data_IF_659785568754
#
_entry.id   IF_659785568754
#
_cell.length_a   1.000
_cell.length_b   1.000
_cell.length_c   1.000
_cell.angle_alpha   90.00
_cell.angle_beta   90.00
_cell.angle_gamma   90.00
#
_symmetry.space_group_name_H-M   'P 1'
#
loop_
_entity.id
_entity.type
_entity.pdbx_description
1 polymer ?
#
# COMPACT_ATOMS: atom_id res chain seq x y z
N UNK A 1 8.69 -26.47 8.61
CA UNK A 1 8.88 -24.92 8.04
C UNK A 1 7.59 -24.37 7.48
N UNK A 2 7.28 -23.16 8.15
CA UNK A 2 5.88 -22.96 7.52
C UNK A 2 6.58 -21.83 6.16
N UNK A 3 6.05 -22.29 5.31
CA UNK A 3 6.01 -21.54 3.87
C UNK A 3 5.92 -20.05 3.89
N UNK A 4 6.73 -19.27 3.93
CA UNK A 4 6.40 -18.12 3.32
C UNK A 4 5.26 -17.72 2.43
N UNK A 5 4.42 -17.03 2.78
CA UNK A 5 3.49 -16.67 2.36
C UNK A 5 3.32 -15.05 1.88
N UNK A 6 2.53 -14.74 1.41
CA UNK A 6 2.22 -13.07 1.23
C UNK A 6 1.92 -12.86 2.46
N UNK A 7 1.40 -13.10 3.01
CA UNK A 7 0.33 -12.60 4.25
C UNK A 7 0.81 -12.68 5.50
N UNK A 8 2.44 -13.03 5.83
CA UNK A 8 3.84 -13.23 6.98
C UNK A 8 2.77 -12.03 7.82
N UNK A 9 2.08 -10.92 8.34
CA UNK A 9 2.16 -10.22 9.02
C UNK A 9 0.86 -10.43 10.47
N UNK A 10 1.75 -10.27 11.29
CA UNK A 10 0.87 -10.38 12.48
C UNK A 10 0.09 -8.95 13.25
N UNK A 11 -1.26 -8.79 12.55
CA UNK A 11 -1.81 -7.45 12.59
C UNK A 11 -2.21 -7.13 14.10
N UNK A 12 -2.35 -7.86 15.24
CA UNK A 12 -2.32 -7.70 16.34
C UNK A 12 -1.13 -7.10 16.67
N UNK A 13 -0.16 -7.72 16.78
CA UNK A 13 1.26 -7.74 17.50
C UNK A 13 1.61 -6.45 16.62
N UNK A 14 1.49 -6.18 15.20
CA UNK A 14 2.07 -4.81 14.20
C UNK A 14 1.19 -3.64 14.67
N UNK A 15 -0.73 -3.84 14.78
CA UNK A 15 -1.07 -2.46 15.80
C UNK A 15 -0.76 -2.34 17.12
N UNK A 16 -0.28 -3.00 17.81
CA UNK A 16 0.57 -2.77 19.03
C UNK A 16 1.72 -1.91 18.78
N UNK A 17 2.52 -2.42 17.98
CA UNK A 17 3.84 -2.02 18.14
C UNK A 17 3.64 -0.62 17.52
N UNK A 18 2.66 -0.03 16.81
CA UNK A 18 2.54 0.85 15.82
C UNK A 18 1.73 1.61 16.08
N UNK A 19 1.49 1.61 17.42
CA UNK A 19 0.69 2.81 18.57
C UNK A 19 1.28 3.03 19.21
N UNK A 20 2.37 2.37 19.83
CA UNK A 20 3.36 2.99 20.39
C UNK A 20 4.23 3.81 19.44
N UNK A 21 4.61 3.85 18.62
CA UNK A 21 5.42 4.53 17.83
C UNK A 21 4.98 5.86 17.42
N UNK A 22 3.60 5.59 17.10
CA UNK A 22 2.61 6.79 17.06
C UNK A 22 2.81 7.78 18.19
N UNK A 23 2.75 7.28 18.95
CA UNK A 23 2.58 8.05 20.92
C UNK A 23 3.88 8.64 20.53
N UNK A 24 5.08 8.03 20.63
CA UNK A 24 6.51 8.22 21.43
C UNK A 24 6.46 9.36 19.92
N UNK A 25 6.03 9.36 18.51
CA UNK A 25 6.61 10.41 17.66
C UNK A 25 5.85 11.73 18.18
N UNK A 26 4.45 11.83 18.45
CA UNK A 26 3.33 12.86 18.98
C UNK A 26 3.98 13.14 20.01
N UNK A 27 4.14 12.84 21.00
CA UNK A 27 5.07 13.10 22.10
C UNK A 27 6.50 13.71 21.92
N UNK A 28 7.43 13.42 21.28
CA UNK A 28 8.41 14.17 20.73
C UNK A 28 8.13 15.12 19.91
N UNK A 29 7.05 15.36 19.26
CA UNK A 29 6.58 16.75 18.74
C UNK A 29 6.32 17.96 19.51
N UNK A 30 5.14 17.12 20.55
CA UNK A 30 4.83 18.23 21.20
C UNK A 30 5.90 19.00 22.10
N UNK A 31 6.88 17.82 22.81
CA UNK A 31 8.00 18.51 23.30
C UNK A 31 8.72 19.62 23.05
N UNK A 32 9.39 19.21 21.32
CA UNK A 32 9.63 20.03 20.50
C UNK A 32 9.34 21.15 19.79
N UNK A 33 7.93 21.47 20.49
CA UNK A 33 6.94 23.10 20.48
C UNK A 33 5.84 23.02 19.42
N UNK A 34 5.53 21.68 18.68
CA UNK A 34 4.25 21.71 17.90
C UNK A 34 3.31 21.78 18.84
N UNK A 35 2.40 22.89 18.15
CA UNK A 35 1.22 23.06 18.44
C UNK A 35 0.34 21.91 18.27
N UNK A 36 0.18 21.29 17.45
CA UNK A 36 -0.49 19.81 16.79
C UNK A 36 0.16 19.16 15.79
N UNK A 37 -0.14 17.80 15.89
CA UNK A 37 0.42 16.93 15.46
C UNK A 37 -0.62 16.05 14.67
N UNK A 38 -0.30 15.17 13.28
CA UNK A 38 -0.79 14.32 12.94
C UNK A 38 0.36 13.22 12.72
N UNK A 39 0.34 11.88 12.56
CA UNK A 39 1.25 10.92 11.86
C UNK A 39 0.44 9.31 11.34
N UNK A 40 1.36 9.06 10.26
CA UNK A 40 0.17 8.19 9.73
C UNK A 40 1.49 6.96 9.70
N UNK A 41 1.37 5.94 9.86
CA UNK A 41 2.66 4.96 9.80
C UNK A 41 1.73 3.51 8.98
N UNK A 42 2.82 3.46 7.79
CA UNK A 42 2.25 2.01 6.90
C UNK A 42 3.12 1.01 7.30
N UNK A 43 2.85 -0.43 7.69
CA UNK A 43 3.33 -1.55 7.09
C UNK A 43 2.50 -2.52 6.13
N UNK A 44 3.77 -2.90 5.22
CA UNK A 44 3.31 -3.56 4.13
C UNK A 44 3.75 -5.12 3.97
N UNK A 45 3.46 -6.23 3.52
CA UNK A 45 4.09 -7.34 3.02
C UNK A 45 3.08 -8.14 1.79
N UNK A 46 4.35 -8.67 0.85
CA UNK A 46 3.27 -8.95 -0.32
C UNK A 46 4.44 -9.93 -0.91
N UNK A 47 3.77 -10.17 -2.23
CA UNK A 47 4.57 -11.21 -3.63
C UNK A 47 4.20 -10.64 -4.44
N UNK A 48 5.31 -10.44 -5.36
CA UNK A 48 4.50 -9.89 -6.73
C UNK A 48 5.19 -11.18 -7.79
N UNK A 49 5.08 -11.65 -8.82
CA UNK A 49 5.74 -12.15 -9.78
C UNK A 49 5.20 -11.97 -11.23
N UNK A 50 6.12 -11.53 -11.98
CA UNK A 50 6.16 -11.28 -13.21
C UNK A 50 6.47 -12.62 -13.98
N UNK A 51 5.87 -13.09 -15.10
CA UNK A 51 5.87 -14.07 -16.32
C UNK A 51 5.69 -13.33 -17.54
N UNK A 52 6.76 -13.95 -18.28
CA UNK A 52 7.03 -13.75 -19.90
C UNK A 52 6.12 -14.60 -21.09
N UNK A 53 6.42 -14.99 -21.55
CA UNK A 53 6.65 -16.30 -22.66
C UNK A 53 6.59 -17.58 -22.37
N UNK A 54 5.77 -17.80 -21.11
CA UNK A 54 5.40 -19.05 -20.12
C UNK A 54 6.84 -18.65 -19.54
N UNK A 55 7.70 -18.02 -18.98
CA UNK A 55 9.13 -18.01 -18.24
C UNK A 55 8.84 -17.05 -16.96
N UNK A 56 9.27 -17.71 -16.21
CA UNK A 56 9.60 -16.20 -14.43
C UNK A 56 10.55 -15.24 -14.85
N UNK A 57 10.10 -14.08 -15.11
CA UNK A 57 11.11 -13.20 -15.04
C UNK A 57 11.27 -12.81 -13.40
N UNK A 58 10.43 -12.35 -12.76
CA UNK A 58 10.79 -11.80 -11.46
C UNK A 58 9.53 -12.69 -10.10
N UNK A 59 10.47 -12.65 -9.26
CA UNK A 59 9.86 -12.97 -8.12
C UNK A 59 10.08 -12.03 -6.89
N UNK A 60 9.12 -11.35 -6.93
CA UNK A 60 9.61 -10.51 -5.70
C UNK A 60 9.08 -10.11 -4.01
N UNK A 61 9.99 -10.46 -2.61
CA UNK A 61 9.08 -10.27 -2.13
C UNK A 61 9.54 -8.32 -1.35
N UNK A 62 8.07 -8.04 -0.97
CA UNK A 62 7.75 -6.43 -0.70
C UNK A 62 7.84 -6.42 0.49
N UNK A 63 8.55 -5.96 1.12
CA UNK A 63 8.21 -5.72 2.43
C UNK A 63 8.64 -3.90 3.39
N UNK A 64 7.56 -3.76 3.40
CA UNK A 64 7.78 -1.44 3.50
C UNK A 64 7.59 -1.73 4.90
N UNK A 65 8.07 -0.77 5.47
CA UNK A 65 7.46 0.54 6.43
C UNK A 65 7.74 1.54 6.20
N UNK A 66 7.39 2.37 6.66
CA UNK A 66 7.51 3.82 7.10
C UNK A 66 6.50 4.85 7.87
N UNK A 67 6.74 5.74 8.28
CA UNK A 67 6.04 6.66 8.72
C UNK A 67 6.22 8.55 8.03
N UNK A 68 5.22 8.78 8.34
CA UNK A 68 5.36 10.00 7.88
C UNK A 68 4.51 11.30 9.24
N UNK A 69 5.12 12.03 9.59
CA UNK A 69 4.53 13.22 10.47
C UNK A 69 4.44 14.62 9.66
N UNK A 70 3.25 15.06 9.96
CA UNK A 70 2.91 16.39 10.02
C UNK A 70 2.92 17.62 11.26
N UNK A 71 3.72 18.40 11.38
CA UNK A 71 3.80 19.40 12.72
C UNK A 71 3.16 20.75 11.96
N UNK A 72 2.31 20.98 13.11
CA UNK A 72 1.77 22.29 12.96
C UNK A 72 2.29 23.48 14.31
N UNK A 73 3.08 24.50 13.54
CA UNK A 73 3.45 25.36 14.69
C UNK A 73 2.47 26.76 14.73
N UNK A 74 1.21 27.15 15.50
CA UNK A 74 0.47 27.66 15.04
C UNK A 74 -0.58 27.47 13.53
N UNK A 75 -0.34 28.14 12.68
CA UNK A 75 -0.82 28.59 11.55
C UNK A 75 0.20 27.97 10.44
N UNK A 76 1.41 27.71 10.81
CA UNK A 76 2.75 27.29 9.84
C UNK A 76 2.60 25.19 9.92
N UNK A 77 3.38 24.98 8.68
CA UNK A 77 3.30 23.25 8.75
C UNK A 77 4.48 22.86 7.94
N UNK A 78 4.88 21.91 8.84
CA UNK A 78 5.98 21.05 8.38
C UNK A 78 5.35 19.55 8.28
N UNK A 79 6.66 18.46 7.08
CA UNK A 79 5.94 17.37 6.97
C UNK A 79 7.74 16.62 6.82
N UNK A 80 7.54 15.18 7.12
CA UNK A 80 8.63 14.69 6.89
C UNK A 80 8.13 13.05 7.33
N UNK A 81 8.95 12.37 6.29
CA UNK A 81 8.76 10.96 6.19
C UNK A 81 9.86 10.14 6.36
N UNK A 82 9.74 9.16 6.76
CA UNK A 82 10.63 8.35 6.75
C UNK A 82 10.46 6.65 6.59
N UNK A 83 11.13 5.45 5.87
CA UNK A 83 11.24 4.12 6.44
C UNK A 83 11.79 3.32 7.67
N UNK A 84 12.80 4.38 8.06
CA UNK A 84 13.35 3.96 9.19
C UNK A 84 12.71 4.53 10.64
N UNK A 85 12.38 3.07 11.03
CA UNK A 85 11.90 2.84 12.62
C UNK A 85 12.52 3.40 13.80
N UNK A 86 13.69 3.16 13.77
CA UNK A 86 14.83 4.27 14.66
C UNK A 86 14.50 4.92 15.38
N UNK A 87 15.10 4.82 16.50
CA UNK A 87 14.59 5.90 17.66
C UNK A 87 15.46 7.36 17.10
N UNK A 88 16.64 7.23 16.76
CA UNK A 88 17.66 8.18 16.14
C UNK A 88 16.48 8.70 14.59
N UNK A 89 15.93 8.25 13.67
CA UNK A 89 15.58 8.55 12.34
C UNK A 89 14.05 9.43 12.86
N UNK A 90 13.59 8.55 14.01
CA UNK A 90 12.10 9.28 14.09
C UNK A 90 12.42 11.01 15.19
N UNK A 91 13.45 10.75 15.75
CA UNK A 91 14.01 11.98 16.41
C UNK A 91 14.45 13.16 14.89
N UNK A 92 15.12 12.64 14.04
CA UNK A 92 15.43 13.74 12.89
C UNK A 92 14.61 13.85 11.98
N UNK A 93 13.49 13.10 11.82
CA UNK A 93 11.88 13.38 10.96
C UNK A 93 11.40 14.61 11.44
N UNK A 94 11.21 14.07 12.99
CA UNK A 94 10.49 15.54 14.05
C UNK A 94 10.89 16.41 14.14
N UNK A 95 12.02 16.48 14.19
CA UNK A 95 13.28 18.02 14.07
C UNK A 95 12.99 18.44 13.08
N UNK A 96 13.45 17.78 11.66
CA UNK A 96 13.29 17.98 10.31
C UNK A 96 11.93 19.11 10.03
N UNK A 97 10.69 18.39 10.49
CA UNK A 97 9.51 18.27 10.33
C UNK A 97 9.30 20.10 11.05
N UNK A 98 9.92 20.14 12.27
CA UNK A 98 9.34 21.42 13.11
C UNK A 98 10.69 22.52 12.28
N UNK A 99 11.59 21.95 11.79
CA UNK A 99 12.72 23.38 11.04
C UNK A 99 11.62 23.76 9.91
N UNK A 100 11.38 22.84 9.29
CA UNK A 100 10.28 23.19 7.75
C UNK A 100 9.19 24.16 8.47
N UNK A 101 8.20 23.52 9.74
CA UNK A 101 7.41 24.29 10.13
C UNK A 101 7.72 25.93 10.55
N UNK A 102 8.87 25.84 10.66
CA UNK A 102 9.57 27.56 11.54
C UNK A 102 9.53 28.17 10.28
N UNK A 103 10.29 27.54 9.29
CA UNK A 103 10.63 28.49 8.21
C UNK A 103 9.71 29.12 7.29
N UNK A 104 8.35 28.18 7.22
CA UNK A 104 7.21 28.14 6.36
C UNK A 104 6.50 29.17 6.65
N UNK A 105 5.59 29.80 5.98
CA UNK A 105 5.02 30.96 6.24
C UNK A 105 3.73 30.74 6.54
N UNK A 106 2.55 31.47 7.32
CA UNK A 106 1.42 30.87 8.48
C UNK A 106 0.51 30.76 6.90
N UNK A 107 -0.68 29.75 7.20
CA UNK A 107 -1.90 29.76 6.05
C UNK A 107 -2.95 30.18 7.35
N UNK A 108 -3.94 30.48 7.55
CA UNK A 108 -4.87 30.83 7.75
C UNK A 108 -5.89 28.98 8.13
N UNK A 109 -5.80 28.67 6.77
CA UNK A 109 -6.73 27.53 6.91
C UNK A 109 -5.93 25.85 7.25
N UNK A 110 -4.28 26.22 7.77
CA UNK A 110 -3.72 25.03 7.89
C UNK A 110 -3.75 24.79 9.22
N UNK A 111 -4.05 23.49 9.68
CA UNK A 111 -4.15 23.18 11.37
C UNK A 111 -4.73 21.54 10.74
N UNK A 112 -4.91 20.69 12.42
CA UNK A 112 -6.07 19.52 12.11
C UNK A 112 -7.54 19.96 12.36
N UNK A 113 -8.26 19.16 11.88
CA UNK A 113 -9.74 19.04 12.03
C UNK A 113 -9.90 19.23 12.83
N UNK A 114 -11.23 19.83 14.03
CA UNK A 114 -11.73 20.10 15.11
C UNK A 114 -11.82 18.20 15.86
N UNK A 115 -11.43 18.65 16.69
CA UNK A 115 -11.65 17.67 18.13
C UNK A 115 -12.87 16.83 18.03
N UNK A 116 -13.95 17.69 17.61
CA UNK A 116 -15.14 17.10 17.67
C UNK A 116 -15.59 16.17 16.32
N UNK A 117 -15.39 16.86 14.92
CA UNK A 117 -15.66 16.50 13.55
C UNK A 117 -14.85 14.99 13.41
N UNK A 118 -13.58 14.49 14.44
CA UNK A 118 -12.83 13.36 14.88
C UNK A 118 -13.73 11.95 14.68
N UNK A 119 -13.57 10.60 13.93
CA UNK A 119 -14.60 9.50 14.21
C UNK A 119 -14.90 9.21 15.60
N UNK A 120 -15.96 9.09 16.65
CA UNK A 120 -15.98 8.62 17.48
C UNK A 120 -16.11 6.84 17.63
N UNK A 121 -16.68 6.43 16.81
CA UNK A 121 -16.29 4.98 16.12
C UNK A 121 -16.33 4.85 14.64
N UNK A 122 -15.03 3.98 14.91
CA UNK A 122 -14.55 3.39 13.46
C UNK A 122 -15.02 1.97 13.30
N UNK A 123 -15.78 2.03 12.17
CA UNK A 123 -16.43 0.32 11.85
C UNK A 123 -15.64 -0.07 11.21
N UNK A 124 -15.24 -1.88 11.26
CA UNK A 124 -14.73 -2.71 10.71
C UNK A 124 -15.54 -2.84 9.68
N UNK A 125 -14.91 -2.31 8.29
CA UNK A 125 -15.14 -2.94 7.21
C UNK A 125 -14.54 -4.05 6.31
N UNK A 126 -13.83 -5.19 6.98
CA UNK A 126 -14.06 -6.49 6.76
C UNK A 126 -12.66 -6.16 5.74
N UNK A 127 -11.95 -5.50 5.66
CA UNK A 127 -10.86 -4.69 4.42
C UNK A 127 -9.65 -5.73 3.98
N UNK A 128 -9.64 -6.97 5.26
CA UNK A 128 -8.69 -7.88 5.72
C UNK A 128 -8.75 -9.50 4.77
N UNK A 129 -8.52 -9.70 3.51
CA UNK A 129 -8.36 -10.90 3.11
C UNK A 129 -7.67 -11.53 2.76
N UNK A 130 -6.77 -12.20 3.47
CA UNK A 130 -5.34 -13.09 3.36
C UNK A 130 -5.85 -14.48 2.76
N UNK A 131 -4.68 -14.80 1.43
CA UNK A 131 -5.31 -15.44 0.51
C UNK A 131 -4.27 -16.83 0.71
N UNK A 132 -3.00 -16.69 1.65
CA UNK A 132 -2.32 -17.34 1.68
C UNK A 132 -1.29 -17.88 0.59
N UNK A 133 -1.39 -16.80 -0.20
CA UNK A 133 -0.66 -17.31 -1.72
C UNK A 133 0.99 -17.40 -1.50
N UNK A 134 1.67 -18.54 -1.86
CA UNK A 134 3.17 -18.87 -1.98
C UNK A 134 3.39 -18.26 -3.51
N UNK A 135 4.71 -18.52 -3.40
CA UNK A 135 5.70 -18.32 -4.75
C UNK A 135 4.69 -19.14 -5.92
N UNK A 136 4.64 -20.65 -6.06
CA UNK A 136 4.68 -21.48 -6.58
C UNK A 136 3.22 -21.07 -6.87
N UNK A 137 1.97 -20.61 -6.10
CA UNK A 137 0.67 -20.57 -6.77
C UNK A 137 0.93 -19.11 -6.75
N UNK A 138 1.87 -18.22 -7.12
CA UNK A 138 1.51 -16.89 -7.51
C UNK A 138 2.15 -16.82 -8.92
N UNK A 139 2.86 -17.83 -9.22
CA UNK A 139 3.73 -18.36 -10.80
C UNK A 139 2.58 -19.23 -11.42
N UNK A 140 1.89 -19.82 -10.72
CA UNK A 140 0.82 -21.08 -11.58
C UNK A 140 -0.11 -20.07 -12.10
N UNK A 141 -1.08 -19.20 -11.44
CA UNK A 141 -1.81 -18.30 -11.66
C UNK A 141 -1.11 -17.07 -12.83
N UNK A 142 -0.27 -16.63 -12.59
CA UNK A 142 0.70 -15.54 -13.68
C UNK A 142 0.97 -16.50 -14.90
N UNK A 143 1.31 -17.69 -14.65
CA UNK A 143 1.62 -18.51 -16.13
C UNK A 143 0.33 -19.00 -16.97
N UNK A 144 -0.98 -19.11 -16.12
CA UNK A 144 -2.59 -19.21 -16.34
C UNK A 144 -2.84 -18.80 -17.04
N UNK A 145 -3.41 -17.69 -16.62
CA UNK A 145 -3.22 -16.01 -17.33
C UNK A 145 -2.86 -15.74 -18.14
N UNK A 146 -1.48 -15.62 -18.37
CA UNK A 146 -0.52 -15.58 -19.89
C UNK A 146 -1.20 -16.92 -21.04
N UNK A 147 -1.49 -17.99 -20.44
CA UNK A 147 -1.65 -18.94 -21.34
C UNK A 147 -3.36 -18.69 -22.25
N UNK A 148 -3.88 -18.85 -20.96
CA UNK A 148 -5.37 -18.21 -21.40
C UNK A 148 -5.76 -16.84 -22.62
N UNK A 149 -4.63 -15.95 -22.59
CA UNK A 149 -4.57 -14.38 -23.06
C UNK A 149 -3.94 -14.86 -24.91
N UNK A 150 -3.57 -16.29 -24.56
CA UNK A 150 -2.57 -16.59 -25.76
C UNK A 150 -3.42 -17.23 -26.85
N UNK A 151 -4.49 -17.58 -26.20
CA UNK A 151 -5.27 -18.67 -26.43
C UNK A 151 -7.04 -17.81 -26.99
N UNK A 152 -6.64 -16.34 -26.79
CA UNK A 152 -7.94 -15.85 -26.77
C UNK A 152 -8.42 -15.30 -28.71
N UNK A 153 -7.21 -15.54 -28.95
CA UNK A 153 -7.85 -14.75 -30.45
C UNK A 153 -6.51 -14.97 -31.23
N UNK A 154 -6.80 -15.72 -32.09
CA UNK A 154 -4.77 -16.01 -33.40
C UNK A 154 -4.40 -14.57 -33.61
N UNK A 155 -5.54 -13.24 -33.38
CA UNK A 155 -4.20 -12.13 -33.78
C UNK A 155 -3.38 -11.93 -32.44
N UNK A 156 -3.45 -12.42 -31.52
CA UNK A 156 -2.66 -12.22 -30.20
C UNK A 156 -1.29 -12.75 -30.58
N UNK A 157 -0.44 -12.30 -30.72
CA UNK A 157 1.35 -13.28 -30.92
C UNK A 157 1.87 -13.06 -30.01
N UNK A 158 2.13 -12.24 -28.80
CA UNK A 158 2.76 -12.34 -28.07
C UNK A 158 1.99 -11.40 -26.61
N UNK A 159 2.72 -11.90 -25.74
CA UNK A 159 2.21 -11.08 -24.17
C UNK A 159 3.17 -10.25 -23.72
N UNK A 160 2.89 -8.48 -23.05
CA UNK A 160 4.36 -7.75 -22.76
C UNK A 160 4.12 -8.20 -21.55
N UNK A 161 4.27 -9.06 -20.35
CA UNK A 161 4.07 -9.92 -19.46
C UNK A 161 2.47 -10.21 -18.67
N UNK A 162 2.83 -10.80 -17.79
CA UNK A 162 2.02 -10.80 -16.69
C UNK A 162 2.12 -10.65 -15.56
N UNK A 163 1.29 -10.48 -14.52
CA UNK A 163 1.77 -9.75 -13.03
C UNK A 163 0.78 -10.34 -12.54
N UNK A 164 0.90 -10.80 -11.32
CA UNK A 164 0.35 -11.44 -10.12
C UNK A 164 0.60 -11.04 -9.06
N UNK A 165 0.06 -10.16 -8.06
CA UNK A 165 0.41 -9.24 -6.73
C UNK A 165 -0.72 -9.86 -6.03
N UNK A 166 0.08 -9.82 -4.62
CA UNK A 166 -0.69 -10.42 -3.10
C UNK A 166 0.04 -9.59 -2.06
N UNK A 167 -0.93 -8.41 -1.55
CA UNK A 167 -0.17 -7.72 -0.73
C UNK A 167 -1.50 -7.43 0.44
N UNK A 168 -0.36 -7.51 1.87
CA UNK A 168 -1.25 -7.25 3.12
C UNK A 168 -0.72 -6.31 3.58
N UNK A 169 -1.42 -5.52 4.41
CA UNK A 169 -0.94 -4.59 4.86
C UNK A 169 -1.74 -3.60 6.27
N UNK A 170 -1.24 -2.79 7.11
CA UNK A 170 -1.80 -2.46 8.19
C UNK A 170 -1.50 -0.44 8.18
N UNK A 171 -2.13 0.10 8.53
CA UNK A 171 -2.48 1.33 8.01
C UNK A 171 -2.64 1.97 9.40
N UNK A 172 -2.34 3.17 10.58
CA UNK A 172 -2.69 3.01 11.30
C UNK A 172 -1.94 5.01 11.60
N UNK A 173 -2.82 6.02 11.84
CA UNK A 173 -3.46 7.32 12.01
C UNK A 173 -3.75 7.40 13.52
N UNK A 174 -2.60 8.51 13.77
CA UNK A 174 -2.98 9.51 14.79
C UNK A 174 -2.39 10.47 14.68
N UNK A 175 -3.14 11.48 16.02
CA UNK A 175 -2.41 12.96 16.10
C UNK A 175 -2.98 13.24 17.38
N UNK A 176 -2.33 14.61 17.24
CA UNK A 176 -2.35 15.58 19.26
C UNK A 176 -3.67 15.47 19.56
N UNK A 177 -4.94 15.50 18.84
CA UNK A 177 -6.39 15.35 19.50
C UNK A 177 -6.82 14.25 20.90
N UNK A 178 -5.88 13.14 20.21
CA UNK A 178 -5.50 11.84 21.09
C UNK A 178 -6.58 10.66 20.05
N UNK A 179 -6.82 10.74 18.76
CA UNK A 179 -7.38 10.02 17.66
C UNK A 179 -6.45 8.78 17.64
N UNK A 180 -6.64 8.24 17.52
CA UNK A 180 -5.42 6.88 17.12
C UNK A 180 -5.84 5.25 16.96
N UNK A 181 -6.19 5.06 15.70
CA UNK A 181 -7.36 4.17 14.77
C UNK A 181 -6.14 3.59 13.55
N UNK A 182 -6.80 2.38 13.15
CA UNK A 182 -5.63 2.06 12.23
C UNK A 182 -6.85 0.90 11.40
N UNK A 183 -6.58 0.26 10.53
CA UNK A 183 -7.02 -1.05 9.72
C UNK A 183 -6.38 -2.21 8.79
N UNK A 184 -6.85 -3.14 9.29
CA UNK A 184 -5.62 -4.09 7.84
C UNK A 184 -6.06 -4.41 7.07
N UNK A 185 -5.52 -4.45 5.44
CA UNK A 185 -6.35 -4.30 4.19
C UNK A 185 -5.11 -5.15 3.82
N UNK A 186 -5.97 -6.26 2.73
CA UNK A 186 -5.18 -6.77 1.90
C UNK A 186 -5.69 -6.65 0.30
N UNK A 187 -4.96 -6.65 -0.55
CA UNK A 187 -4.98 -5.97 -2.06
C UNK A 187 -4.44 -7.63 -2.86
N UNK A 188 -4.83 -8.10 -3.79
CA UNK A 188 -4.40 -9.02 -4.99
C UNK A 188 -4.80 -8.01 -5.92
N UNK A 189 -4.28 -8.41 -7.02
CA UNK A 189 -4.13 -8.38 -8.39
C UNK A 189 -3.75 -9.00 -9.71
N UNK A 190 -4.36 -9.52 -10.45
CA UNK A 190 -4.03 -9.87 -11.99
C UNK A 190 -3.65 -9.46 -12.85
N UNK A 191 -2.77 -8.90 -13.68
CA UNK A 191 -2.78 -8.18 -14.59
C UNK A 191 -2.44 -8.76 -15.81
N UNK A 192 -2.60 -8.62 -17.29
CA UNK A 192 -2.10 -9.82 -18.41
C UNK A 192 -2.05 -8.64 -19.58
N UNK A 193 -0.84 -8.26 -19.69
CA UNK A 193 -0.78 -7.66 -21.58
C UNK A 193 -0.53 -8.35 -22.69
N UNK A 194 -1.78 -7.90 -23.74
CA UNK A 194 -1.30 -8.80 -24.98
C UNK A 194 -0.87 -7.64 -25.69
N UNK A 195 0.10 -8.44 -27.33
CA UNK A 195 0.34 -7.67 -28.51
C UNK A 195 -0.84 -8.60 -29.10
N UNK A 196 -1.29 -8.07 -29.78
CA UNK A 196 -2.37 -8.50 -31.15
C UNK A 196 -1.61 -7.71 -32.37
N UNK A 197 -1.69 -8.07 -33.54
CA UNK A 197 -1.44 -8.05 -34.74
C UNK A 197 -3.03 -8.25 -35.83
N UNK A 198 -2.75 -7.29 -36.92
CA UNK A 198 -3.62 -7.37 -37.80
C UNK A 198 -2.67 -6.16 -38.90
N UNK A 199 -4.07 -6.69 -40.01
CA UNK A 199 -3.50 -6.17 -41.31
C UNK A 199 -3.17 -4.75 -41.57
N UNK A 200 -3.63 -3.95 -40.28
CA UNK A 200 -3.99 -2.75 -40.04
C UNK A 200 -2.22 -2.00 -38.97
N UNK A 201 -1.51 -3.14 -38.22
CA UNK A 201 -0.78 -3.05 -37.61
C UNK A 201 -0.60 -4.03 -36.26
N UNK A 202 0.30 -3.70 -35.34
CA UNK A 202 0.44 -4.04 -34.04
C UNK A 202 -0.50 -3.10 -33.09
N UNK A 203 -1.23 -3.43 -32.28
CA UNK A 203 -1.90 -2.71 -31.09
C UNK A 203 -1.34 -3.72 -29.27
N UNK A 204 -1.20 -2.81 -28.75
CA UNK A 204 -1.38 -3.36 -27.22
C UNK A 204 -2.67 -3.53 -26.54
N UNK A 205 -3.33 -4.42 -26.37
CA UNK A 205 -4.42 -4.76 -25.30
C UNK A 205 -4.13 -5.16 -23.91
N UNK A 206 -4.64 -4.43 -22.85
CA UNK A 206 -4.37 -4.91 -21.78
C UNK A 206 -5.48 -5.01 -20.99
N UNK A 207 -5.10 -6.26 -20.41
CA UNK A 207 -6.76 -6.87 -19.29
C UNK A 207 -6.09 -6.72 -17.47
N UNK A 208 -6.84 -5.72 -16.81
CA UNK A 208 -6.04 -5.69 -15.52
C UNK A 208 -7.10 -6.11 -14.62
N UNK A 209 -7.14 -6.52 -13.54
CA UNK A 209 -8.33 -7.10 -12.67
C UNK A 209 -7.04 -6.82 -11.41
N UNK A 210 -8.24 -5.83 -10.71
CA UNK A 210 -7.62 -5.66 -9.31
C UNK A 210 -8.72 -6.26 -8.38
N UNK A 211 -8.24 -7.06 -7.70
CA UNK A 211 -9.41 -7.23 -6.57
C UNK A 211 -9.42 -7.09 -5.25
N UNK A 212 -10.08 -6.47 -4.68
CA UNK A 212 -10.05 -6.39 -3.14
C UNK A 212 -11.11 -7.00 -2.91
N UNK A 213 -11.18 -8.34 -2.99
CA UNK A 213 -12.03 -9.63 -3.09
C UNK A 213 -13.18 -9.23 -2.65
N UNK A 214 -14.24 -9.19 -3.48
CA UNK A 214 -15.04 -10.20 -3.52
C UNK A 214 -15.14 -11.54 -4.44
N UNK A 215 -15.54 -12.56 -4.27
CA UNK A 215 -15.63 -13.61 -5.06
C UNK A 215 -15.84 -13.45 -6.28
N UNK A 216 -15.67 -13.30 -7.07
CA UNK A 216 -16.32 -13.24 -8.73
C UNK A 216 -15.31 -13.64 -9.78
N UNK A 217 -15.70 -14.91 -10.39
CA UNK A 217 -15.26 -15.72 -11.49
C UNK A 217 -14.71 -14.42 -12.26
N UNK A 218 -13.50 -15.28 -13.18
CA UNK A 218 -12.73 -14.52 -14.08
C UNK A 218 -14.10 -14.81 -15.46
N UNK A 219 -14.61 -13.74 -15.40
CA UNK A 219 -15.62 -13.23 -16.67
C UNK A 219 -13.80 -12.65 -17.82
N UNK A 220 -14.07 -13.01 -18.88
CA UNK A 220 -13.30 -13.19 -20.30
C UNK A 220 -13.89 -11.93 -21.16
N UNK A 221 -14.49 -11.05 -20.17
CA UNK A 221 -14.63 -10.15 -20.99
C UNK A 221 -13.81 -8.88 -21.74
N UNK A 222 -13.35 -9.21 -22.85
CA UNK A 222 -12.60 -8.35 -23.69
C UNK A 222 -13.22 -7.33 -24.21
N UNK A 223 -13.78 -6.52 -23.79
CA UNK A 223 -14.57 -5.44 -25.05
C UNK A 223 -14.06 -5.71 -26.54
N UNK A 224 -14.84 -5.74 -27.38
CA UNK A 224 -14.54 -5.68 -28.60
C UNK A 224 -14.14 -4.09 -28.88
N UNK A 225 -13.22 -4.01 -30.15
CA UNK A 225 -13.39 -3.04 -31.00
C UNK A 225 -14.44 -2.35 -31.47
#
# INVERSE_FOLDING_TARGET
MTALTSDDLDINFEKSTMSNLIKDILYKAKNLGATSAEVGVSKQSGLSVNVRNNDVETVEFNRDCGFGITVYMGKRKGNASTSDTSPAAITSAVEAAISIAKQTSEDPYSGLVDADLMASSVKNLQLDHPMGITPEIAIDRAMTAERELLQTDKRIKSSDGTSFSSHRGIRMYGNSHGFLEGYPTSRHSLSAVAIAEDSKGMVSCSSARSFVVNNINVSTDVEPP
#
